data_IF_790980867790
#
_entry.id   IF_790980867790
#
_cell.length_a   1.000
_cell.length_b   1.000
_cell.length_c   1.000
_cell.angle_alpha   90.00
_cell.angle_beta   90.00
_cell.angle_gamma   90.00
#
_symmetry.space_group_name_H-M   'P 1'
#
loop_
_entity.id
_entity.type
_entity.pdbx_description
1 polymer ?
#
# COMPACT_ATOMS: atom_id res chain seq x y z
N UNK A 1 7.16 17.55 0.14
CA UNK A 1 5.56 17.87 -0.27
C UNK A 1 6.34 17.28 -1.76
N UNK A 2 5.10 15.58 -1.98
CA UNK A 2 5.37 15.05 -3.52
C UNK A 2 5.25 15.55 -4.38
N UNK A 3 5.77 15.01 -5.40
CA UNK A 3 5.80 15.75 -6.64
C UNK A 3 4.27 16.03 -6.93
N UNK A 4 3.30 15.69 -7.06
CA UNK A 4 1.96 15.75 -7.49
C UNK A 4 1.34 16.74 -6.83
N UNK A 5 1.77 17.13 -5.69
CA UNK A 5 1.30 18.75 -4.73
C UNK A 5 1.80 19.63 -5.91
N UNK A 6 3.34 19.61 -5.62
CA UNK A 6 3.94 20.72 -6.61
C UNK A 6 3.14 21.20 -8.23
N UNK A 7 3.37 19.82 -8.96
CA UNK A 7 2.15 19.74 -10.13
C UNK A 7 0.29 19.51 -10.07
N UNK A 8 0.41 20.14 -9.24
CA UNK A 8 -1.43 20.07 -8.37
C UNK A 8 -1.80 18.70 -9.38
N UNK A 9 -1.15 17.81 -9.81
CA UNK A 9 -1.27 16.42 -10.37
C UNK A 9 -2.84 15.47 -9.15
N UNK A 10 -2.59 14.67 -9.79
CA UNK A 10 -4.54 14.07 -8.61
C UNK A 10 -3.82 12.47 -9.49
N UNK A 11 -4.24 11.52 -8.30
CA UNK A 11 -4.19 9.94 -8.83
C UNK A 11 -5.43 10.23 -9.86
N UNK A 12 -5.48 9.16 -10.37
CA UNK A 12 -6.84 8.73 -11.44
C UNK A 12 -7.50 7.74 -10.88
N UNK A 13 -9.25 7.48 -11.29
CA UNK A 13 -10.27 6.87 -10.33
C UNK A 13 -9.40 6.18 -10.29
N UNK A 14 -8.53 5.10 -11.13
CA UNK A 14 -8.09 3.57 -10.57
C UNK A 14 -7.05 3.78 -9.88
N UNK A 15 -6.24 4.29 -10.01
CA UNK A 15 -5.06 5.18 -8.40
C UNK A 15 -5.81 5.25 -7.59
N UNK A 16 -6.85 5.77 -7.71
CA UNK A 16 -8.00 5.85 -5.85
C UNK A 16 -8.04 4.52 -5.43
N UNK A 17 -8.42 3.65 -6.51
CA UNK A 17 -8.70 2.43 -5.75
C UNK A 17 -7.87 1.64 -5.73
N UNK A 18 -6.75 1.86 -6.12
CA UNK A 18 -5.74 0.92 -5.96
C UNK A 18 -5.25 1.27 -4.73
N UNK A 19 -4.72 2.43 -4.59
CA UNK A 19 -4.56 3.21 -2.92
C UNK A 19 -5.38 2.85 -2.15
N UNK A 20 -6.52 2.56 -2.21
CA UNK A 20 -8.01 2.12 -0.86
C UNK A 20 -7.66 0.50 -0.70
N UNK A 21 -7.34 -0.17 -1.76
CA UNK A 21 -7.27 -1.30 -1.73
C UNK A 21 -5.83 -1.68 -0.82
N UNK A 22 -4.76 -1.17 -1.64
CA UNK A 22 -3.84 -1.22 -0.85
C UNK A 22 -3.90 -1.05 0.94
N UNK A 23 -4.67 0.12 1.32
CA UNK A 23 -4.68 0.75 2.71
C UNK A 23 -5.43 -0.42 3.26
N UNK A 24 -6.33 -1.03 2.82
CA UNK A 24 -7.08 -2.04 3.71
C UNK A 24 -5.95 -3.37 3.73
N UNK A 25 -5.20 -4.04 2.94
CA UNK A 25 -4.41 -4.69 2.96
C UNK A 25 -3.18 -4.45 3.90
N UNK A 26 -2.77 -3.02 4.25
CA UNK A 26 -2.15 -2.64 5.28
C UNK A 26 -2.54 -2.86 6.75
N UNK A 27 -4.22 -2.29 7.06
CA UNK A 27 -4.45 -2.32 7.90
C UNK A 27 -4.67 -3.95 8.51
N UNK A 28 -4.97 -4.68 7.53
CA UNK A 28 -5.21 -6.34 7.77
C UNK A 28 -3.98 -6.56 8.25
N UNK A 29 -2.64 -6.16 7.82
CA UNK A 29 -1.09 -7.09 8.50
C UNK A 29 -1.24 -6.27 9.34
N UNK A 30 -1.69 -4.97 9.62
CA UNK A 30 -1.34 -4.69 10.89
C UNK A 30 -2.07 -5.55 12.41
N UNK A 31 -3.48 -5.48 12.00
CA UNK A 31 -3.94 -6.12 12.80
C UNK A 31 -3.53 -7.64 13.11
N UNK A 32 -3.38 -8.40 12.17
CA UNK A 32 -2.53 -10.04 12.45
C UNK A 32 -1.20 -9.36 13.20
N UNK A 33 -0.82 -8.44 12.91
CA UNK A 33 0.75 -8.24 13.67
C UNK A 33 0.73 -8.24 14.88
N UNK A 34 -0.75 -7.10 15.82
CA UNK A 34 -1.10 -7.02 17.27
C UNK A 34 -1.82 -8.28 17.51
N UNK A 35 -2.79 -8.74 16.53
CA UNK A 35 -3.14 -10.15 17.27
C UNK A 35 -1.90 -11.63 17.77
N UNK A 36 -1.00 -11.62 16.88
CA UNK A 36 0.34 -12.16 16.70
C UNK A 36 1.15 -12.01 18.77
N UNK A 37 1.20 -10.82 19.04
CA UNK A 37 1.33 -10.31 20.30
C UNK A 37 0.20 -11.25 21.23
N UNK A 38 -0.72 -11.31 21.32
CA UNK A 38 -1.78 -12.16 21.96
C UNK A 38 -1.86 -13.61 21.81
N UNK A 39 -1.79 -13.97 20.61
CA UNK A 39 -1.61 -15.11 20.18
C UNK A 39 -0.25 -15.77 19.48
N UNK A 40 0.21 -16.87 20.35
CA UNK A 40 1.48 -17.24 19.40
C UNK A 40 1.26 -18.36 18.28
N UNK A 41 0.34 -18.53 18.40
CA UNK A 41 -0.19 -19.15 16.84
C UNK A 41 -0.49 -18.84 15.52
N UNK A 42 0.01 -17.39 15.61
CA UNK A 42 -0.89 -16.43 14.86
C UNK A 42 0.58 -15.82 14.10
N UNK A 43 1.89 -16.07 14.53
CA UNK A 43 3.32 -15.14 14.22
C UNK A 43 3.39 -15.89 12.74
N UNK A 44 2.95 -17.05 11.89
CA UNK A 44 3.12 -17.33 10.21
C UNK A 44 2.05 -16.42 9.62
N UNK A 45 0.88 -16.34 9.55
CA UNK A 45 -0.08 -15.31 9.51
C UNK A 45 0.45 -14.21 9.32
N UNK A 46 0.86 -13.89 10.88
CA UNK A 46 1.05 -12.22 10.81
C UNK A 46 2.20 -11.53 9.83
N UNK A 47 3.53 -12.74 9.45
CA UNK A 47 4.71 -12.94 8.75
C UNK A 47 3.99 -12.62 7.14
N UNK A 48 3.39 -13.70 6.77
CA UNK A 48 2.79 -14.08 5.53
C UNK A 48 1.92 -12.66 4.91
N UNK A 49 1.05 -11.97 5.88
CA UNK A 49 0.13 -11.12 6.01
C UNK A 49 1.27 -9.48 5.20
N UNK A 50 2.07 -9.68 6.26
CA UNK A 50 3.24 -8.68 6.17
C UNK A 50 4.26 -8.60 5.00
N UNK A 51 4.25 -9.97 4.28
CA UNK A 51 4.80 -10.19 2.90
C UNK A 51 4.00 -9.35 1.62
N UNK A 52 2.62 -10.20 2.15
CA UNK A 52 1.82 -9.46 1.08
C UNK A 52 1.61 -8.17 1.04
N UNK A 53 1.57 -7.30 2.17
CA UNK A 53 0.99 -5.97 2.37
C UNK A 53 2.00 -5.07 1.98
N UNK A 54 3.56 -5.72 1.69
CA UNK A 54 4.92 -5.17 1.46
C UNK A 54 5.03 -5.61 -0.30
N UNK A 55 4.93 -6.35 -0.52
CA UNK A 55 4.41 -6.45 -2.09
C UNK A 55 3.37 -5.52 -2.87
N UNK A 56 1.90 -5.17 -1.93
CA UNK A 56 0.90 -4.74 -2.54
C UNK A 56 1.56 -2.96 -2.59
N UNK A 57 1.97 -2.46 -1.42
CA UNK A 57 2.98 -1.29 -1.37
C UNK A 57 3.58 -0.44 -2.22
N UNK A 58 4.68 -1.39 -2.45
CA UNK A 58 5.40 -1.13 -3.50
C UNK A 58 5.26 -0.93 -4.70
N UNK A 59 4.28 -2.06 -5.09
CA UNK A 59 3.34 -2.33 -6.61
C UNK A 59 2.17 -0.96 -6.82
N UNK A 60 1.72 -0.26 -5.81
CA UNK A 60 1.11 0.88 -5.36
C UNK A 60 1.96 2.05 -6.10
N UNK A 61 3.24 2.00 -5.25
CA UNK A 61 3.97 3.04 -5.43
C UNK A 61 4.64 3.24 -7.28
N UNK A 62 5.19 1.71 -6.98
CA UNK A 62 5.21 1.99 -8.87
C UNK A 62 4.21 2.82 -9.67
N UNK A 63 3.02 1.91 -9.49
CA UNK A 63 1.88 2.26 -10.71
C UNK A 63 2.00 3.93 -10.22
N UNK A 64 1.93 4.34 -9.08
CA UNK A 64 1.77 6.40 -8.55
C UNK A 64 2.98 6.35 -9.47
N UNK A 65 3.92 6.08 -9.15
CA UNK A 65 5.54 6.75 -9.92
C UNK A 65 5.15 6.64 -11.68
N UNK A 66 4.80 5.63 -12.15
CA UNK A 66 4.80 5.74 -13.51
C UNK A 66 3.86 6.78 -14.09
N UNK A 67 2.61 6.66 -13.24
CA UNK A 67 1.89 7.70 -13.59
C UNK A 67 2.63 9.32 -13.79
N UNK A 68 2.83 9.31 -12.58
CA UNK A 68 3.63 11.20 -12.31
C UNK A 68 4.97 11.60 -13.42
N UNK A 69 5.70 9.88 -13.96
CA UNK A 69 6.35 9.94 -15.29
C UNK A 69 6.12 10.36 -16.53
N UNK A 70 4.55 9.75 -16.56
CA UNK A 70 4.25 9.86 -18.20
C UNK A 70 3.12 11.33 -17.54
N UNK A 71 2.71 11.63 -16.75
CA UNK A 71 2.44 13.11 -16.23
C UNK A 71 3.05 14.25 -16.46
N UNK A 72 4.60 14.34 -16.14
CA UNK A 72 5.27 14.77 -16.59
C UNK A 72 6.23 15.56 -17.45
N UNK A 73 5.81 14.25 -18.74
CA UNK A 73 6.47 14.26 -19.88
C UNK A 73 5.89 15.20 -20.77
#
# INVERSE_FOLDING_TARGET
>A
MMVMDRYRLQPDKWGNRIIRCNNCIQLASCICSLLSICISELGDLADIMNCIAQCTYTTTQGCMTAQVNVELR
#
